data_IF_396493867391
#
_entry.id   IF_396493867391
#
_cell.length_a   1.000
_cell.length_b   1.000
_cell.length_c   1.000
_cell.angle_alpha   90.00
_cell.angle_beta   90.00
_cell.angle_gamma   90.00
#
_symmetry.space_group_name_H-M   'P 1'
#
loop_
_entity.id
_entity.type
_entity.pdbx_description
1 polymer ?
#
# COMPACT_ATOMS: atom_id res chain seq x y z
N UNK A 1 17.20 -15.75 -9.75
CA UNK A 1 15.96 -16.10 -10.16
C UNK A 1 14.71 -16.71 -8.94
N UNK A 2 13.66 -16.38 -8.38
CA UNK A 2 12.77 -17.08 -7.55
C UNK A 2 12.18 -18.40 -7.80
N UNK A 3 12.21 -19.75 -6.96
CA UNK A 3 12.23 -20.67 -6.70
C UNK A 3 10.89 -20.94 -8.13
N UNK A 4 11.12 -22.37 -8.93
CA UNK A 4 10.06 -22.80 -9.74
C UNK A 4 8.80 -23.08 -8.79
N UNK A 5 8.73 -23.21 -7.70
CA UNK A 5 8.11 -23.72 -6.36
C UNK A 5 7.48 -22.73 -5.81
N UNK A 6 7.24 -21.48 -6.36
CA UNK A 6 7.01 -20.48 -5.62
C UNK A 6 5.68 -19.39 -6.56
N UNK A 7 4.66 -19.55 -5.48
CA UNK A 7 3.14 -18.65 -6.33
C UNK A 7 3.81 -17.25 -6.87
N UNK A 8 3.77 -16.98 -7.87
CA UNK A 8 3.95 -15.68 -8.40
C UNK A 8 2.61 -14.87 -8.30
N UNK A 9 1.61 -15.38 -8.25
CA UNK A 9 0.38 -14.32 -7.61
C UNK A 9 1.18 -14.00 -6.23
N UNK A 10 1.53 -14.78 -5.69
CA UNK A 10 1.88 -13.68 -3.88
C UNK A 10 2.98 -12.90 -4.40
N UNK A 11 3.47 -12.44 -5.70
CA UNK A 11 4.57 -11.85 -5.76
C UNK A 11 3.94 -10.51 -6.13
N UNK A 12 2.93 -10.12 -5.54
CA UNK A 12 2.27 -8.78 -5.91
C UNK A 12 3.20 -7.44 -5.20
N UNK A 13 3.75 -6.41 -5.92
CA UNK A 13 4.33 -5.07 -5.66
C UNK A 13 3.57 -4.08 -5.75
N UNK A 14 2.12 -3.91 -6.03
CA UNK A 14 1.71 -3.02 -6.39
C UNK A 14 0.54 -3.14 -5.52
N UNK A 15 0.12 -2.09 -4.08
CA UNK A 15 -0.90 -2.71 -3.35
C UNK A 15 -1.69 -0.98 -3.02
N UNK A 16 -2.80 -1.61 -3.16
CA UNK A 16 -4.06 -0.47 -3.33
C UNK A 16 -3.94 0.51 -1.58
N UNK A 17 -3.74 1.80 -1.03
CA UNK A 17 -3.66 2.19 -0.33
C UNK A 17 -5.43 2.59 0.20
N UNK A 18 -6.03 3.17 -1.03
CA UNK A 18 -7.57 4.04 -0.95
C UNK A 18 -7.89 3.67 -2.22
N UNK A 19 -8.93 3.79 -2.37
CA UNK A 19 -9.92 3.95 -3.48
C UNK A 19 -9.41 4.69 -4.77
N UNK A 20 -8.63 5.69 -4.56
CA UNK A 20 -7.91 6.42 -5.73
C UNK A 20 -6.27 6.64 -5.20
N UNK A 21 -5.93 5.63 -4.90
CA UNK A 21 -4.23 5.60 -4.72
C UNK A 21 -3.85 3.96 -4.83
N UNK A 22 -2.77 3.81 -5.17
CA UNK A 22 -1.82 2.53 -5.06
C UNK A 22 0.10 2.77 -5.36
N UNK A 23 0.47 2.15 -4.22
CA UNK A 23 2.15 1.80 -4.16
C UNK A 23 2.38 1.18 -4.91
N UNK A 24 3.58 1.48 -5.31
CA UNK A 24 4.62 0.36 -6.18
C UNK A 24 5.78 0.46 -4.83
N UNK A 25 5.97 -1.15 -4.81
CA UNK A 25 7.27 -1.17 -3.61
C UNK A 25 8.54 -1.68 -4.52
N UNK A 26 9.76 -1.54 -3.66
CA UNK A 26 10.78 -1.77 -4.19
C UNK A 26 11.79 -1.61 -3.27
N UNK A 27 12.64 -3.10 -2.77
CA UNK A 27 13.09 -3.49 -1.64
C UNK A 27 12.89 -4.67 -1.03
N UNK A 28 12.67 -4.40 0.87
CA UNK A 28 12.31 -5.26 1.46
C UNK A 28 10.69 -4.98 1.47
N UNK A 29 10.53 -6.35 1.66
CA UNK A 29 8.87 -6.46 1.18
C UNK A 29 8.37 -6.51 2.77
N UNK A 30 9.00 -6.68 3.69
CA UNK A 30 8.46 -6.93 4.93
C UNK A 30 8.18 -5.57 5.59
N UNK A 31 9.49 -4.62 5.09
CA UNK A 31 9.46 -2.37 5.76
C UNK A 31 8.61 -2.57 5.08
N UNK A 32 8.19 -2.39 3.87
CA UNK A 32 7.33 -1.95 2.40
C UNK A 32 5.89 -2.27 3.58
N UNK A 33 5.17 -3.70 3.47
CA UNK A 33 4.19 -4.29 4.04
C UNK A 33 3.40 -3.07 5.24
N UNK A 34 4.58 -2.62 6.19
CA UNK A 34 4.74 -1.63 7.78
C UNK A 34 4.11 -0.44 7.04
N UNK A 35 4.86 -0.17 6.17
CA UNK A 35 3.96 1.39 5.65
C UNK A 35 3.02 1.16 5.31
N UNK A 36 2.67 0.37 4.31
CA UNK A 36 1.46 -0.31 2.99
C UNK A 36 0.72 0.17 4.48
N UNK A 37 0.39 -0.71 5.58
CA UNK A 37 -0.51 -0.56 6.69
C UNK A 37 -0.74 0.61 7.02
N UNK A 38 0.41 1.57 7.75
CA UNK A 38 0.07 2.74 8.09
C UNK A 38 -0.34 3.66 7.11
N UNK A 39 0.03 3.43 6.08
CA UNK A 39 -0.78 4.29 5.02
C UNK A 39 -2.54 4.23 4.80
N UNK A 40 -2.36 3.10 4.69
CA UNK A 40 -4.15 2.96 4.99
C UNK A 40 -4.85 3.48 5.79
N UNK A 41 -3.99 3.43 7.00
CA UNK A 41 -5.13 3.52 8.13
C UNK A 41 -4.62 5.79 7.95
N UNK A 42 -3.88 5.97 7.96
CA UNK A 42 -4.06 7.47 7.39
C UNK A 42 -4.76 7.81 6.87
N UNK A 43 -4.70 7.52 5.27
CA UNK A 43 -6.32 7.91 4.28
C UNK A 43 -7.81 7.53 4.79
N UNK A 44 -7.67 6.37 5.78
CA UNK A 44 -9.36 6.50 6.36
C UNK A 44 -9.28 7.12 7.52
N UNK A 45 -8.44 7.54 8.44
CA UNK A 45 -8.07 8.71 9.28
C UNK A 45 -8.29 10.02 8.56
N UNK A 46 -8.07 9.94 7.44
CA UNK A 46 -8.00 11.50 6.69
C UNK A 46 -9.50 11.62 6.03
N UNK A 47 -10.46 10.59 5.89
CA UNK A 47 -11.50 10.02 5.21
C UNK A 47 -12.99 10.40 6.44
N UNK A 48 -12.37 9.76 7.60
CA UNK A 48 -12.83 9.59 9.11
C UNK A 48 -13.39 11.38 9.52
N UNK A 49 -12.04 12.09 9.28
CA UNK A 49 -12.18 13.37 9.85
C UNK A 49 -12.31 14.83 8.87
N UNK A 50 -12.32 14.42 7.91
CA UNK A 50 -12.75 16.03 6.80
C UNK A 50 -13.62 15.30 5.79
N UNK A 51 -14.65 13.92 5.76
CA UNK A 51 -15.14 13.45 4.71
C UNK A 51 -14.87 13.69 2.94
N UNK A 52 -13.51 13.71 3.13
CA UNK A 52 -12.67 13.59 1.56
C UNK A 52 -11.81 12.57 1.80
N UNK A 53 -11.54 12.32 0.40
CA UNK A 53 -10.10 11.41 -0.12
C UNK A 53 -9.12 12.11 0.25
N UNK A 54 -8.29 11.46 0.80
CA UNK A 54 -6.51 12.06 1.30
C UNK A 54 -5.94 12.67 -0.11
N UNK A 55 -5.27 13.91 0.00
CA UNK A 55 -4.45 14.16 -1.18
C UNK A 55 -3.22 13.39 -1.19
N UNK A 56 -2.76 12.77 -2.39
CA UNK A 56 -1.54 11.87 -2.58
C UNK A 56 -0.45 12.95 -1.86
N UNK A 57 -0.42 13.98 -1.61
CA UNK A 57 1.02 14.83 -1.52
C UNK A 57 0.89 14.57 -0.16
N UNK A 58 -0.08 13.91 1.15
CA UNK A 58 -0.45 14.23 2.54
C UNK A 58 -0.60 13.41 2.65
N UNK A 59 -0.69 12.10 1.98
CA UNK A 59 -0.75 10.49 2.38
C UNK A 59 1.07 10.34 2.58
#
# INVERSE_FOLDING_TARGET
VPSKLLDASELEKCYQLDKHIVAAIAGITADANILISEARVAAQRWLYTFDTPIPVKQL
#
